data_IF_044997067344
#
_entry.id   IF_044997067344
#
_cell.length_a   1.000
_cell.length_b   1.000
_cell.length_c   1.000
_cell.angle_alpha   90.00
_cell.angle_beta   90.00
_cell.angle_gamma   90.00
#
_symmetry.space_group_name_H-M   'P 1'
#
loop_
_entity.id
_entity.type
_entity.pdbx_description
1 polymer ?
#
# COMPACT_ATOMS: atom_id res chain seq x y z
N UNK A 1 4.45 -6.84 6.87
CA UNK A 1 5.00 -7.09 8.42
C UNK A 1 5.95 -7.48 8.42
N UNK A 2 5.90 -9.11 7.49
CA UNK A 2 6.94 -9.64 7.61
C UNK A 2 8.65 -9.15 7.47
N UNK A 3 8.49 -8.01 6.14
CA UNK A 3 9.68 -6.92 6.25
C UNK A 3 10.07 -6.25 7.46
N UNK A 4 8.58 -5.98 7.78
CA UNK A 4 8.83 -4.55 9.36
C UNK A 4 9.16 -5.47 9.99
N UNK A 5 8.94 -6.86 10.80
CA UNK A 5 9.57 -7.57 11.90
C UNK A 5 10.91 -8.28 11.56
N UNK A 6 11.61 -8.29 9.95
CA UNK A 6 12.56 -8.16 9.69
C UNK A 6 13.51 -7.15 10.10
N UNK A 7 13.36 -6.17 9.35
CA UNK A 7 14.11 -4.66 9.58
C UNK A 7 14.26 -4.02 11.41
N UNK A 8 12.98 -4.29 11.93
CA UNK A 8 12.65 -4.16 13.39
C UNK A 8 13.87 -5.12 14.15
N UNK A 9 13.88 -6.42 13.62
CA UNK A 9 14.93 -7.22 14.15
C UNK A 9 14.03 -7.85 15.99
N UNK A 10 12.41 -7.85 15.71
CA UNK A 10 11.74 -7.86 16.90
C UNK A 10 10.46 -8.26 16.54
N UNK A 11 9.70 -9.24 16.94
CA UNK A 11 7.95 -9.35 16.90
C UNK A 11 7.35 -8.85 17.86
N UNK A 12 8.09 -7.07 19.07
CA UNK A 12 7.26 -6.45 19.18
C UNK A 12 6.66 -5.51 18.83
N UNK A 13 5.32 -5.35 19.10
CA UNK A 13 4.59 -4.35 18.68
C UNK A 13 5.05 -3.18 18.17
N UNK A 14 5.86 -2.40 19.10
CA UNK A 14 5.77 -1.18 19.63
C UNK A 14 7.21 -1.37 17.84
N UNK A 15 8.20 -2.16 18.08
CA UNK A 15 9.27 -2.23 17.39
C UNK A 15 9.06 -2.14 16.10
N UNK A 16 7.92 -3.48 15.37
CA UNK A 16 7.10 -3.24 13.97
C UNK A 16 6.26 -2.47 13.88
N UNK A 17 5.81 -1.87 14.74
CA UNK A 17 4.96 -0.15 14.30
C UNK A 17 6.00 0.96 13.97
N UNK A 18 7.25 1.14 14.06
CA UNK A 18 8.01 1.73 14.18
C UNK A 18 8.49 1.91 12.69
N UNK A 19 9.16 0.36 12.90
CA UNK A 19 9.27 0.03 11.26
C UNK A 19 8.48 -0.22 10.21
N UNK A 20 7.26 0.04 10.00
CA UNK A 20 5.98 -0.43 9.36
C UNK A 20 5.89 1.00 8.82
N UNK A 21 6.23 2.33 8.87
CA UNK A 21 6.07 3.41 8.50
C UNK A 21 7.45 3.52 7.20
N UNK A 22 8.05 2.64 7.32
CA UNK A 22 9.86 2.56 6.73
C UNK A 22 10.23 1.69 5.49
N UNK A 23 8.76 0.80 5.34
CA UNK A 23 9.00 -0.24 4.38
C UNK A 23 8.62 0.07 3.04
N UNK A 24 9.26 -0.40 1.82
CA UNK A 24 8.93 -0.31 0.76
C UNK A 24 9.36 -1.31 -0.05
N UNK A 25 8.59 -2.09 -0.87
CA UNK A 25 8.77 -3.22 -1.61
C UNK A 25 7.37 -3.08 -2.81
N UNK A 26 8.15 -3.76 -3.28
CA UNK A 26 7.56 -4.78 -5.28
C UNK A 26 6.49 -5.59 -4.54
N UNK A 27 5.43 -4.89 -5.31
CA UNK A 27 4.19 -5.55 -5.32
C UNK A 27 3.70 -5.97 -6.50
N UNK A 28 2.63 -6.59 -7.30
CA UNK A 28 2.22 -7.00 -8.53
C UNK A 28 1.75 -5.91 -9.51
N UNK A 29 1.42 -5.05 -8.21
CA UNK A 29 0.26 -3.75 -8.34
C UNK A 29 1.35 -2.38 -8.71
N UNK A 30 3.01 -2.47 -8.27
CA UNK A 30 3.92 -1.71 -8.13
C UNK A 30 4.65 -1.68 -6.95
N UNK A 31 5.42 -0.94 -6.72
CA UNK A 31 5.61 -0.19 -5.51
C UNK A 31 5.04 0.22 -4.71
N UNK A 32 4.96 -0.12 -3.59
CA UNK A 32 4.02 -0.13 -2.16
C UNK A 32 5.04 0.84 -1.12
N UNK A 33 4.19 1.21 -0.61
CA UNK A 33 4.78 2.15 0.72
C UNK A 33 4.04 2.84 1.39
N UNK A 34 3.74 2.53 2.82
CA UNK A 34 2.99 3.08 4.19
C UNK A 34 3.76 4.29 4.36
N UNK A 35 2.49 5.45 4.47
CA UNK A 35 3.12 6.85 4.74
C UNK A 35 3.23 6.60 6.70
N UNK A 36 4.03 7.73 6.40
CA UNK A 36 4.19 7.56 8.42
C UNK A 36 3.40 8.62 9.00
N UNK A 37 2.83 9.18 7.82
CA UNK A 37 2.18 10.59 8.27
C UNK A 37 0.18 10.22 8.85
N UNK A 38 0.24 8.98 8.52
CA UNK A 38 -1.59 8.56 8.66
C UNK A 38 -1.50 6.60 8.31
N UNK A 39 -0.55 6.22 8.47
CA UNK A 39 -0.49 4.94 8.38
C UNK A 39 -1.26 3.86 6.88
N UNK A 40 -1.38 5.62 6.23
CA UNK A 40 -2.17 4.34 4.93
C UNK A 40 -1.02 4.30 3.71
N UNK A 41 -1.63 3.37 2.95
CA UNK A 41 -0.77 2.54 1.82
C UNK A 41 -0.93 3.30 0.78
N UNK A 42 0.04 4.26 -0.04
CA UNK A 42 0.10 4.33 -1.21
C UNK A 42 -0.43 3.10 -2.00
N UNK A 43 -1.15 3.40 -2.41
CA UNK A 43 -1.58 2.16 -3.48
C UNK A 43 -1.53 2.80 -4.93
N UNK A 44 -1.36 2.02 -5.82
CA UNK A 44 -1.72 2.10 -7.30
C UNK A 44 -3.10 2.15 -7.47
N UNK A 45 -4.21 2.76 -8.53
CA UNK A 45 -5.16 2.85 -8.55
C UNK A 45 -5.49 2.58 -10.24
N UNK A 46 -6.39 1.55 -10.44
CA UNK A 46 -6.83 1.31 -11.57
C UNK A 46 -8.18 1.49 -11.80
N UNK A 47 -9.05 1.80 -13.02
CA UNK A 47 -10.02 1.35 -13.44
C UNK A 47 -10.39 0.30 -14.23
N UNK A 48 -10.23 -0.52 -13.89
CA UNK A 48 -11.25 -1.69 -14.93
C UNK A 48 -12.71 -1.90 -15.93
N UNK A 49 -12.79 -2.36 -16.27
CA UNK A 49 -14.10 -2.34 -17.31
C UNK A 49 -13.99 -4.34 -17.29
N UNK A 50 -15.38 -4.31 -17.08
CA UNK A 50 -15.52 -6.04 -16.57
C UNK A 50 -15.82 -6.73 -18.21
N UNK A 51 -14.90 -7.12 -18.45
CA UNK A 51 -15.23 -8.05 -19.91
C UNK A 51 -16.27 -8.97 -19.98
N UNK A 52 -16.86 -8.46 -21.60
CA UNK A 52 -17.95 -9.65 -21.44
C UNK A 52 -18.33 -10.95 -21.34
N UNK A 53 -17.17 -11.81 -20.95
CA UNK A 53 -16.98 -13.07 -20.21
C UNK A 53 -17.25 -13.54 -19.12
N UNK A 54 -17.55 -12.09 -18.69
CA UNK A 54 -17.80 -12.16 -17.17
C UNK A 54 -16.39 -12.71 -16.21
N UNK A 55 -15.43 -12.83 -16.49
CA UNK A 55 -13.84 -13.62 -16.06
C UNK A 55 -13.40 -12.38 -16.13
N UNK A 56 -12.80 -12.12 -16.91
CA UNK A 56 -11.75 -10.94 -16.82
C UNK A 56 -12.05 -9.41 -16.45
N UNK A 57 -11.17 -8.95 -16.64
CA UNK A 57 -11.43 -7.09 -16.20
C UNK A 57 -10.65 -6.46 -17.24
N UNK A 58 -10.41 -5.50 -18.09
CA UNK A 58 -10.04 -4.36 -18.86
C UNK A 58 -9.77 -3.32 -18.47
N UNK A 59 -7.87 -3.09 -18.22
CA UNK A 59 -7.66 -1.73 -17.22
C UNK A 59 -8.28 -0.60 -18.27
N UNK A 60 -9.24 0.20 -18.37
CA UNK A 60 -9.62 1.43 -19.04
C UNK A 60 -8.67 2.63 -18.34
N UNK A 61 -8.18 2.60 -17.42
CA UNK A 61 -7.58 3.53 -16.37
C UNK A 61 -6.70 3.08 -15.52
N UNK A 62 -5.69 3.80 -15.52
CA UNK A 62 -4.11 4.07 -14.86
C UNK A 62 -3.97 5.07 -14.03
N UNK A 63 -4.52 5.66 -13.14
CA UNK A 63 -4.18 6.71 -12.62
C UNK A 63 -2.53 6.95 -11.77
N UNK A 64 -1.81 5.96 -11.56
CA UNK A 64 -0.65 5.59 -11.07
C UNK A 64 -1.13 5.84 -9.63
N UNK A 65 0.44 5.52 -8.67
CA UNK A 65 0.37 6.10 -6.99
C UNK A 65 -0.58 7.09 -6.51
N UNK A 66 -1.81 6.95 -6.07
CA UNK A 66 -2.62 8.28 -5.56
C UNK A 66 -1.97 8.24 -4.15
N UNK A 67 -2.00 9.42 -3.79
CA UNK A 67 -1.32 9.85 -2.13
C UNK A 67 -3.06 10.02 -1.51
N UNK A 68 -3.31 9.20 -0.49
CA UNK A 68 -4.61 9.35 0.57
C UNK A 68 -4.63 10.74 1.05
N UNK A 69 -5.88 11.33 0.82
CA UNK A 69 -6.51 13.04 1.30
C UNK A 69 -6.29 12.17 3.20
N UNK A 70 -5.91 12.69 3.73
CA UNK A 70 -6.38 12.58 5.28
C UNK A 70 -6.06 13.87 5.84
N UNK A 71 -6.93 14.53 5.86
CA UNK A 71 -6.88 15.87 6.96
C UNK A 71 -7.16 15.54 8.05
N UNK A 72 -8.02 14.32 8.79
CA UNK A 72 -8.49 14.22 10.28
C UNK A 72 -7.50 13.22 10.87
N UNK A 73 -6.65 12.49 9.89
CA UNK A 73 -6.01 11.49 10.40
C UNK A 73 -3.97 11.94 10.86
N UNK A 74 -3.78 11.71 12.15
CA UNK A 74 -2.75 12.15 12.11
C UNK A 74 -2.10 11.12 13.53
N UNK A 75 -1.45 10.16 13.08
CA UNK A 75 -0.50 9.26 14.23
C UNK A 75 0.67 9.79 15.11
#
# INVERSE_FOLDING_TARGET
>A
YALAAEKAGSLKDDDVLAALSTIEFDAPQGKIRVDATNNHTLCHSYVGKAAADGIGYDIVKDFGVIAPVTPDCKV
#
